data_IF_527606271635
#
_entry.id   IF_527606271635
#
_cell.length_a   1.000
_cell.length_b   1.000
_cell.length_c   1.000
_cell.angle_alpha   90.00
_cell.angle_beta   90.00
_cell.angle_gamma   90.00
#
_symmetry.space_group_name_H-M   'P 1'
#
loop_
_entity.id
_entity.type
_entity.pdbx_description
1 polymer ?
#
# COMPACT_ATOMS: atom_id res chain seq x y z
N UNK A 1 -0.23 -31.83 31.35
CA UNK A 1 -0.85 -30.73 30.74
C UNK A 1 0.14 -29.76 30.29
N UNK A 2 1.45 -29.70 30.87
CA UNK A 2 2.26 -28.77 30.42
C UNK A 2 2.59 -28.67 29.14
N UNK A 3 2.71 -29.81 28.25
CA UNK A 3 2.85 -29.94 26.91
C UNK A 3 1.39 -29.33 25.97
N UNK A 4 0.51 -29.80 26.34
CA UNK A 4 -0.79 -29.41 25.99
C UNK A 4 -1.02 -27.38 26.04
N UNK A 5 -0.28 -26.93 26.69
CA UNK A 5 -0.27 -25.48 27.30
C UNK A 5 1.08 -24.88 26.57
N UNK A 6 2.27 -25.55 26.19
CA UNK A 6 3.29 -25.22 25.68
C UNK A 6 2.71 -25.23 23.88
N UNK A 7 1.83 -26.53 23.21
CA UNK A 7 1.24 -26.34 22.08
C UNK A 7 0.49 -25.09 21.93
N UNK A 8 -0.41 -25.16 22.96
CA UNK A 8 -1.33 -24.29 22.51
C UNK A 8 -0.73 -22.64 22.41
N UNK A 9 0.74 -22.34 23.62
CA UNK A 9 1.12 -21.11 23.67
C UNK A 9 1.39 -20.83 21.91
N UNK A 10 2.83 -21.97 21.16
CA UNK A 10 3.17 -21.95 19.93
C UNK A 10 1.83 -21.55 18.88
N UNK A 11 1.02 -22.07 19.01
CA UNK A 11 0.23 -22.44 17.86
C UNK A 11 -0.19 -20.49 17.97
N UNK A 12 -0.95 -20.23 19.01
CA UNK A 12 -0.89 -18.72 19.38
C UNK A 12 0.31 -17.95 18.80
N UNK A 13 1.53 -17.92 18.64
CA UNK A 13 3.14 -17.24 18.23
C UNK A 13 2.94 -17.56 16.74
N UNK A 14 2.40 -18.50 16.47
CA UNK A 14 2.27 -19.00 14.90
C UNK A 14 1.38 -17.77 14.16
N UNK A 15 0.04 -18.15 14.79
CA UNK A 15 -1.07 -16.70 13.98
C UNK A 15 -0.47 -15.23 14.92
N UNK A 16 0.28 -14.90 15.72
CA UNK A 16 0.77 -13.76 16.28
C UNK A 16 1.67 -13.44 14.79
N UNK A 17 2.83 -14.30 14.62
CA UNK A 17 3.81 -13.86 13.70
C UNK A 17 3.26 -13.90 12.43
N UNK A 18 2.13 -14.75 11.41
CA UNK A 18 1.42 -14.42 10.03
C UNK A 18 0.61 -13.21 10.38
N UNK A 19 -0.06 -12.85 11.26
CA UNK A 19 -0.84 -11.43 11.11
C UNK A 19 0.52 -10.22 11.50
N UNK A 20 1.95 -10.14 11.90
CA UNK A 20 2.52 -9.46 11.70
C UNK A 20 3.46 -9.30 10.46
N UNK A 21 3.30 -10.71 9.50
CA UNK A 21 4.19 -10.60 8.08
C UNK A 21 2.81 -9.76 7.18
N UNK A 22 1.54 -10.21 7.43
CA UNK A 22 0.83 -9.71 6.82
C UNK A 22 0.83 -7.97 6.98
N UNK A 23 0.69 -7.54 7.83
CA UNK A 23 0.85 -6.30 8.03
C UNK A 23 1.78 -5.61 7.46
N UNK A 24 3.07 -6.11 7.85
CA UNK A 24 4.50 -5.72 7.40
C UNK A 24 4.29 -5.71 5.23
N UNK A 25 3.82 -6.89 4.98
CA UNK A 25 3.65 -6.83 3.28
C UNK A 25 2.43 -6.32 2.95
N UNK A 26 1.31 -5.66 3.52
CA UNK A 26 0.30 -4.81 3.10
C UNK A 26 0.96 -3.45 3.19
N UNK A 27 1.62 -3.56 4.54
CA UNK A 27 1.97 -1.71 4.33
C UNK A 27 2.91 -1.20 3.26
N UNK A 28 3.42 -2.10 3.40
CA UNK A 28 4.48 -2.04 1.89
C UNK A 28 4.20 -1.84 0.59
N UNK A 29 2.90 -2.90 0.59
CA UNK A 29 2.15 -2.18 -0.87
C UNK A 29 1.75 -0.58 -0.89
N UNK A 30 1.11 -0.29 0.01
CA UNK A 30 0.53 0.66 0.17
C UNK A 30 1.45 2.10 0.14
N UNK A 31 2.40 2.02 0.46
CA UNK A 31 3.76 3.09 0.13
C UNK A 31 4.45 2.76 -1.18
N UNK A 32 4.34 1.64 -1.68
CA UNK A 32 4.94 1.87 -3.36
C UNK A 32 4.07 2.21 -4.00
N UNK A 33 2.74 2.21 -4.54
CA UNK A 33 2.17 2.92 -5.12
C UNK A 33 1.69 4.58 -4.62
N UNK A 34 2.33 5.31 -4.02
CA UNK A 34 2.14 6.91 -3.65
C UNK A 34 3.70 7.57 -3.79
N UNK A 35 3.61 8.68 -4.27
CA UNK A 35 4.98 9.27 -4.23
C UNK A 35 4.65 10.57 -5.34
N UNK A 36 6.26 11.24 -4.97
CA UNK A 36 6.24 12.73 -5.85
C UNK A 36 6.88 11.95 -6.75
N UNK A 37 7.81 11.06 -6.98
CA UNK A 37 8.67 10.10 -8.44
C UNK A 37 7.96 9.42 -8.84
N UNK A 38 7.30 9.42 -10.14
CA UNK A 38 6.97 8.62 -10.75
C UNK A 38 8.12 7.82 -11.08
N UNK A 39 7.53 6.11 -11.12
CA UNK A 39 8.33 5.45 -11.81
C UNK A 39 8.57 4.96 -13.69
N UNK A 40 9.61 4.66 -13.73
CA UNK A 40 9.86 4.57 -15.27
C UNK A 40 8.82 3.40 -15.82
N UNK A 41 8.23 3.73 -16.79
CA UNK A 41 7.00 2.74 -17.75
C UNK A 41 5.43 3.14 -17.36
N UNK A 42 5.18 4.04 -16.18
CA UNK A 42 4.08 4.30 -16.03
C UNK A 42 3.64 5.57 -16.76
N UNK A 43 2.19 5.55 -17.49
CA UNK A 43 1.80 6.28 -18.24
C UNK A 43 0.72 7.52 -17.41
N UNK A 44 0.83 8.57 -18.22
CA UNK A 44 -0.23 9.66 -17.33
C UNK A 44 -1.60 9.40 -17.97
N UNK A 45 -2.74 9.44 -16.58
CA UNK A 45 -4.11 9.40 -17.27
C UNK A 45 -4.49 10.53 -16.62
N UNK A 46 -5.94 10.55 -17.37
CA UNK A 46 -6.72 11.70 -17.07
C UNK A 46 -7.37 11.36 -15.80
N UNK A 47 -7.31 10.58 -15.11
CA UNK A 47 -7.64 10.72 -14.07
C UNK A 47 -7.23 11.49 -13.02
N UNK A 48 -8.09 12.18 -12.28
CA UNK A 48 -7.38 12.95 -10.90
C UNK A 48 -8.56 12.93 -9.51
N UNK A 49 -7.86 12.36 -8.43
CA UNK A 49 -8.92 12.44 -7.90
C UNK A 49 -8.40 13.40 -6.32
N UNK A 50 -9.56 13.79 -6.16
CA UNK A 50 -9.24 15.01 -5.25
C UNK A 50 -9.87 14.92 -3.85
N UNK A 51 -8.89 15.11 -2.85
CA UNK A 51 -9.16 14.20 -1.08
C UNK A 51 -10.38 15.80 -0.86
N UNK A 52 -11.57 15.20 -0.55
CA UNK A 52 -12.44 16.62 0.12
C UNK A 52 -12.29 17.41 1.34
N UNK A 53 -11.17 16.53 2.25
CA UNK A 53 -10.75 16.71 3.27
C UNK A 53 -10.13 17.86 3.33
N UNK A 54 -9.25 17.75 2.47
CA UNK A 54 -7.86 19.23 2.58
C UNK A 54 -7.75 19.72 0.54
N UNK A 55 -8.39 19.50 -0.07
CA UNK A 55 -8.45 19.66 -1.41
C UNK A 55 -7.09 19.18 -2.47
N UNK A 56 -6.45 18.02 -1.88
CA UNK A 56 -5.24 17.89 -2.66
C UNK A 56 -5.32 16.95 -3.78
N UNK A 57 -5.45 17.39 -4.65
CA UNK A 57 -5.35 16.64 -6.46
C UNK A 57 -4.09 15.61 -6.38
N UNK A 58 -4.92 14.42 -6.30
CA UNK A 58 -3.34 13.50 -7.32
C UNK A 58 -4.08 12.75 -8.26
N UNK A 59 -2.93 12.60 -9.53
CA UNK A 59 -3.21 12.18 -10.47
C UNK A 59 -2.61 10.63 -10.24
N UNK A 60 -3.38 9.89 -11.31
CA UNK A 60 -2.93 8.25 -11.34
C UNK A 60 -2.46 8.18 -12.55
N UNK A 61 -1.90 7.43 -12.45
CA UNK A 61 -0.51 7.24 -13.55
C UNK A 61 -0.62 5.60 -13.79
N UNK A 62 -0.96 4.99 -14.83
CA UNK A 62 -1.05 3.46 -15.05
C UNK A 62 0.08 2.74 -15.98
N UNK A 63 0.61 2.04 -15.48
CA UNK A 63 1.57 0.96 -15.82
C UNK A 63 0.98 -0.50 -16.79
N UNK A 64 0.45 -0.21 -18.33
CA UNK A 64 0.38 -0.93 -18.77
C UNK A 64 1.02 -2.59 -19.04
N UNK A 65 1.97 -2.50 -18.51
CA UNK A 65 2.90 -3.86 -18.73
C UNK A 65 2.63 -4.52 -17.25
N UNK A 66 2.04 -3.61 -16.12
CA UNK A 66 2.15 -4.65 -15.06
C UNK A 66 0.94 -4.49 -14.68
N UNK A 67 0.17 -3.68 -14.73
CA UNK A 67 -1.49 -3.65 -14.69
C UNK A 67 -1.08 -2.32 -12.91
N UNK A 68 -0.36 -1.97 -12.77
CA UNK A 68 -0.12 -1.42 -11.69
C UNK A 68 -0.78 0.25 -11.59
N UNK A 69 -1.02 0.74 -10.68
CA UNK A 69 -1.53 2.19 -10.83
C UNK A 69 -0.78 2.78 -9.61
N UNK A 70 0.03 4.17 -9.80
CA UNK A 70 0.41 5.31 -9.28
C UNK A 70 -0.36 6.07 -9.01
N UNK A 71 -0.12 7.08 -7.70
CA UNK A 71 -0.84 8.14 -7.32
C UNK A 71 0.31 9.17 -7.40
N UNK A 72 -0.02 10.08 -8.02
CA UNK A 72 1.38 11.33 -7.87
C UNK A 72 0.65 12.52 -7.29
N UNK A 73 0.89 13.04 -6.05
CA UNK A 73 0.27 14.23 -5.58
C UNK A 73 0.72 15.24 -6.98
N UNK A 74 -0.05 16.02 -7.17
CA UNK A 74 0.05 17.19 -8.03
C UNK A 74 -0.27 18.40 -7.15
N UNK A 75 0.93 19.51 -6.85
CA UNK A 75 0.39 20.51 -6.32
C UNK A 75 -0.01 21.59 -7.13
N UNK A 76 -1.49 22.32 -6.24
CA UNK A 76 -1.88 23.12 -7.09
C UNK A 76 -1.67 24.43 -6.93
N UNK A 77 -0.54 24.80 -8.26
CA UNK A 77 -0.33 26.45 -8.31
C UNK A 77 -1.47 26.97 -8.45
N UNK A 78 -1.80 27.14 -7.54
CA UNK A 78 -2.96 28.28 -7.07
C UNK A 78 -2.48 29.50 -6.62
#
# INVERSE_FOLDING_TARGET
>A
MVKALFFYILIQLCFLILAVISLVVWDKRYKKNHGLNIPAGFEKTEEIIVDPSNGKKSRVYYNPSTGERFYHEEYSDR
#
